data_IF_256224453084
#
_entry.id   IF_256224453084
#
_cell.length_a   1.000
_cell.length_b   1.000
_cell.length_c   1.000
_cell.angle_alpha   90.00
_cell.angle_beta   90.00
_cell.angle_gamma   90.00
#
_symmetry.space_group_name_H-M   'P 1'
#
loop_
_entity.id
_entity.type
_entity.pdbx_description
1 polymer ?
#
# COMPACT_ATOMS: atom_id res chain seq x y z
N UNK A 1 -55.16 -37.38 -9.72
CA UNK A 1 -53.82 -36.69 -10.66
C UNK A 1 -53.20 -35.50 -9.82
N UNK A 2 -52.07 -35.93 -9.83
CA UNK A 2 -51.00 -35.21 -8.61
C UNK A 2 -50.23 -34.28 -9.84
N UNK A 3 -49.90 -33.47 -8.95
CA UNK A 3 -48.96 -32.16 -9.50
C UNK A 3 -49.54 -31.18 -10.35
N UNK A 4 -49.52 -29.43 -10.29
CA UNK A 4 -47.98 -29.31 -9.56
C UNK A 4 -47.84 -28.22 -8.71
N UNK A 5 -48.08 -28.44 -7.65
CA UNK A 5 -47.10 -28.14 -6.62
C UNK A 5 -46.11 -27.25 -6.64
N UNK A 6 -45.13 -27.67 -7.79
CA UNK A 6 -44.15 -27.10 -8.47
C UNK A 6 -43.77 -26.03 -9.39
N UNK A 7 -45.04 -25.16 -9.38
CA UNK A 7 -45.18 -24.03 -9.83
C UNK A 7 -44.66 -23.08 -8.80
N UNK A 8 -44.86 -23.00 -7.62
CA UNK A 8 -45.43 -22.23 -6.67
C UNK A 8 -43.38 -22.12 -5.48
N UNK A 9 -42.90 -22.72 -6.30
CA UNK A 9 -41.37 -23.17 -5.34
C UNK A 9 -40.07 -22.88 -6.09
N UNK A 10 -40.64 -22.55 -7.28
CA UNK A 10 -39.10 -21.85 -8.61
C UNK A 10 -39.14 -20.76 -8.55
N UNK A 11 -40.47 -20.21 -8.53
CA UNK A 11 -39.89 -18.43 -8.65
C UNK A 11 -39.07 -17.69 -6.89
N UNK A 12 -39.24 -18.40 -6.07
CA UNK A 12 -38.24 -17.83 -4.77
C UNK A 12 -36.91 -17.79 -5.33
N UNK A 13 -36.61 -19.33 -5.51
CA UNK A 13 -35.25 -19.53 -5.75
C UNK A 13 -34.74 -18.44 -6.48
N UNK A 14 -35.42 -18.10 -7.79
CA UNK A 14 -34.49 -17.50 -8.87
C UNK A 14 -34.49 -15.98 -8.32
N UNK A 15 -35.07 -15.25 -7.36
CA UNK A 15 -34.93 -14.24 -6.85
C UNK A 15 -33.60 -13.79 -5.36
N UNK A 16 -33.27 -15.14 -5.08
CA UNK A 16 -32.13 -15.13 -4.29
C UNK A 16 -30.63 -14.45 -4.91
N UNK A 17 -30.29 -14.88 -6.08
CA UNK A 17 -29.62 -15.00 -6.74
C UNK A 17 -29.07 -13.78 -7.57
N UNK A 18 -29.58 -12.60 -7.04
CA UNK A 18 -29.30 -11.36 -8.13
C UNK A 18 -28.53 -10.34 -6.77
N UNK A 19 -28.65 -10.66 -5.48
CA UNK A 19 -27.99 -9.80 -4.25
C UNK A 19 -26.66 -10.34 -4.27
N UNK A 20 -26.19 -11.34 -5.01
CA UNK A 20 -24.47 -11.66 -5.19
C UNK A 20 -23.99 -10.20 -5.45
N UNK A 21 -23.84 -8.72 -4.32
CA UNK A 21 -22.90 -7.89 -4.79
C UNK A 21 -21.83 -8.12 -5.46
N UNK A 22 -21.56 -7.45 -6.76
CA UNK A 22 -20.92 -7.44 -7.49
C UNK A 22 -19.60 -6.77 -6.84
N UNK A 23 -18.56 -7.81 -6.31
CA UNK A 23 -17.07 -6.96 -5.44
C UNK A 23 -16.23 -6.95 -6.89
N UNK A 24 -16.59 -5.14 -6.92
CA UNK A 24 -15.57 -4.65 -8.06
C UNK A 24 -14.39 -5.39 -7.97
N UNK A 25 -13.71 -5.73 -8.77
CA UNK A 25 -11.65 -5.97 -8.99
C UNK A 25 -11.38 -4.78 -8.78
N UNK A 26 -10.90 -4.33 -7.14
CA UNK A 26 -10.06 -3.39 -7.06
C UNK A 26 -8.41 -3.98 -7.83
N UNK A 27 -7.80 -2.63 -8.44
CA UNK A 27 -6.42 -3.01 -9.67
C UNK A 27 -5.69 -2.34 -8.10
N UNK A 28 -4.51 -2.98 -7.97
CA UNK A 28 -3.36 -2.19 -7.43
C UNK A 28 -3.02 -0.75 -7.73
N UNK A 29 -2.95 0.48 -7.02
CA UNK A 29 -2.77 1.49 -7.17
C UNK A 29 -1.64 2.03 -6.33
N UNK A 30 -0.59 3.08 -7.09
CA UNK A 30 0.02 4.31 -6.19
C UNK A 30 -0.85 4.41 -4.98
N UNK A 31 -1.89 5.31 -5.12
CA UNK A 31 -2.98 5.46 -4.38
C UNK A 31 -3.20 4.90 -3.35
N UNK A 32 -3.64 3.10 -3.39
CA UNK A 32 -3.63 2.21 -2.64
C UNK A 32 -2.74 2.44 -1.94
N UNK A 33 -1.62 2.41 -2.42
CA UNK A 33 -0.32 2.21 -1.32
C UNK A 33 0.19 3.42 -0.34
N UNK A 34 -0.67 4.79 -1.07
CA UNK A 34 -0.35 5.68 -0.27
C UNK A 34 -1.03 5.68 1.04
N UNK A 35 -2.64 4.88 0.42
CA UNK A 35 -3.47 4.53 1.16
C UNK A 35 -3.32 3.67 2.42
N UNK A 36 -2.47 2.60 2.32
CA UNK A 36 -1.47 1.49 3.14
C UNK A 36 -0.71 2.19 3.97
N UNK A 37 0.09 3.00 4.06
CA UNK A 37 1.03 3.95 4.22
C UNK A 37 0.55 4.16 5.18
N UNK A 38 -0.28 5.22 5.04
CA UNK A 38 -1.22 5.87 5.66
C UNK A 38 -1.73 5.49 7.07
N UNK A 39 -2.08 4.16 7.13
CA UNK A 39 -2.69 3.43 8.53
C UNK A 39 -1.56 3.07 9.10
N UNK A 40 -0.42 3.20 9.02
CA UNK A 40 0.87 3.36 10.23
C UNK A 40 1.29 4.68 10.83
N UNK A 41 0.59 5.73 10.32
CA UNK A 41 0.88 7.55 10.58
C UNK A 41 0.51 7.28 11.46
N UNK A 42 1.16 8.08 12.77
CA UNK A 42 0.64 7.89 14.17
C UNK A 42 0.56 6.66 14.67
N UNK A 43 0.63 5.58 14.34
CA UNK A 43 1.21 4.43 14.97
C UNK A 43 2.48 4.42 15.85
N UNK A 44 2.55 3.38 16.92
CA UNK A 44 3.89 2.49 17.40
C UNK A 44 4.36 1.97 16.16
N UNK A 45 5.72 2.46 15.69
CA UNK A 45 6.48 1.92 14.99
C UNK A 45 6.74 -0.21 14.68
N UNK A 46 6.21 -0.30 16.19
CA UNK A 46 6.24 -1.67 16.50
C UNK A 46 5.20 -2.22 15.57
N UNK A 47 3.56 -1.71 16.15
CA UNK A 47 2.92 -1.90 14.56
C UNK A 47 3.34 -2.16 13.14
N UNK A 48 4.30 -1.19 12.68
CA UNK A 48 4.82 -1.50 11.41
C UNK A 48 5.63 -2.66 11.21
N UNK A 49 6.34 -2.81 12.30
CA UNK A 49 7.46 -3.88 12.49
C UNK A 49 7.01 -5.26 12.05
N UNK A 50 5.76 -5.39 13.24
CA UNK A 50 4.82 -6.84 13.25
C UNK A 50 4.15 -7.02 12.37
N UNK A 51 3.72 -5.87 11.34
CA UNK A 51 3.24 -6.01 10.01
C UNK A 51 3.95 -6.58 8.64
N UNK A 52 4.97 -5.77 8.75
CA UNK A 52 6.01 -5.64 7.46
C UNK A 52 7.39 -6.55 7.93
N UNK A 53 7.55 -6.97 9.24
CA UNK A 53 9.18 -7.03 9.38
C UNK A 53 9.84 -6.51 9.84
N UNK A 54 11.54 -6.60 9.71
CA UNK A 54 12.51 -5.43 10.58
C UNK A 54 13.01 -5.14 9.27
N UNK A 55 12.96 -3.96 9.13
CA UNK A 55 13.42 -3.07 8.24
C UNK A 55 14.83 -3.15 8.05
N UNK A 56 14.95 -3.36 6.37
CA UNK A 56 16.26 -3.59 5.43
C UNK A 56 17.47 -2.44 5.90
N UNK A 57 16.78 -1.92 6.10
CA UNK A 57 17.79 -0.12 6.80
C UNK A 57 17.28 0.31 8.09
N UNK A 58 18.17 0.69 8.88
CA UNK A 58 17.50 2.02 9.90
C UNK A 58 19.12 3.19 10.11
N UNK A 59 18.26 4.00 10.02
CA UNK A 59 19.75 5.25 10.31
C UNK A 59 18.67 6.83 11.03
N UNK A 60 19.39 7.55 11.33
CA UNK A 60 19.12 8.75 12.06
C UNK A 60 19.11 9.78 10.85
N UNK A 61 18.00 10.48 10.87
CA UNK A 61 17.97 11.89 10.20
C UNK A 61 18.01 12.93 10.76
N UNK A 62 18.86 14.21 9.80
CA UNK A 62 19.38 15.13 10.25
C UNK A 62 17.92 16.06 11.39
N UNK A 63 17.42 15.45 11.57
CA UNK A 63 15.90 16.07 12.19
C UNK A 63 15.76 15.61 13.25
N UNK A 64 16.88 14.22 14.13
CA UNK A 64 16.81 13.47 15.19
C UNK A 64 15.63 12.46 15.21
N UNK A 65 14.87 11.88 13.28
CA UNK A 65 14.12 11.43 13.53
C UNK A 65 14.93 9.77 13.30
N UNK A 66 14.63 9.08 14.10
CA UNK A 66 14.71 7.63 13.12
C UNK A 66 14.12 7.24 11.86
N UNK A 67 14.35 6.61 11.42
CA UNK A 67 14.04 6.48 9.58
C UNK A 67 13.78 5.12 8.91
N UNK A 68 13.06 4.34 9.19
CA UNK A 68 13.16 2.81 8.76
C UNK A 68 12.76 2.63 7.03
N UNK A 69 13.85 2.00 6.48
CA UNK A 69 13.71 1.99 5.05
C UNK A 69 13.23 0.18 4.65
N UNK A 70 12.25 0.68 3.63
CA UNK A 70 11.64 -0.82 3.44
C UNK A 70 11.83 -1.23 1.21
N UNK A 71 12.75 -2.25 1.35
CA UNK A 71 13.01 -2.04 -0.25
C UNK A 71 12.20 -3.08 -0.95
N UNK A 72 11.12 -3.09 -1.54
CA UNK A 72 10.76 -4.41 -2.27
C UNK A 72 11.07 -4.92 -4.01
N UNK A 73 11.57 -5.47 -4.48
CA UNK A 73 11.98 -5.93 -5.62
C UNK A 73 11.36 -6.56 -6.24
N UNK A 74 10.85 -6.44 -7.33
CA UNK A 74 9.96 -7.17 -8.38
C UNK A 74 10.73 -8.62 -8.33
N UNK A 75 12.24 -8.87 -8.83
CA UNK A 75 12.92 -9.77 -9.06
C UNK A 75 14.53 -10.01 -8.10
N UNK A 76 14.16 -11.02 -7.37
CA UNK A 76 15.59 -11.08 -6.20
C UNK A 76 16.38 -11.70 -7.52
N UNK A 77 16.40 -12.32 -8.10
CA UNK A 77 17.22 -13.08 -9.45
C UNK A 77 17.31 -12.46 -10.58
N UNK A 78 16.44 -11.59 -11.19
CA UNK A 78 17.12 -10.78 -11.91
C UNK A 78 17.34 -9.62 -12.04
N UNK A 79 18.91 -9.40 -10.98
CA UNK A 79 19.78 -8.48 -10.72
C UNK A 79 20.04 -7.72 -11.57
N UNK A 80 19.06 -6.69 -11.46
CA UNK A 80 19.40 -5.08 -11.82
C UNK A 80 20.51 -4.85 -10.58
N UNK A 81 21.61 -4.37 -10.98
CA UNK A 81 22.52 -4.32 -9.80
C UNK A 81 21.92 -2.66 -8.96
N UNK A 82 21.34 -2.05 -10.07
CA UNK A 82 20.60 -0.73 -9.08
C UNK A 82 19.69 -0.85 -8.32
N UNK A 83 19.07 -2.19 -8.29
CA UNK A 83 18.53 -2.50 -7.04
C UNK A 83 19.03 -3.03 -5.96
N UNK A 84 19.58 -3.44 -5.89
CA UNK A 84 21.00 -3.49 -4.42
C UNK A 84 21.76 -2.66 -4.25
N UNK A 85 21.67 -1.51 -5.46
CA UNK A 85 22.83 -0.83 -5.30
C UNK A 85 21.81 0.55 -5.47
N UNK A 86 20.50 0.69 -5.11
CA UNK A 86 19.70 1.36 -4.73
C UNK A 86 20.55 2.65 -4.04
N UNK A 87 20.94 3.83 -4.18
CA UNK A 87 21.66 4.67 -3.45
C UNK A 87 20.47 4.75 -2.68
N UNK A 88 20.39 4.86 -1.13
CA UNK A 88 18.80 5.15 -0.31
C UNK A 88 19.54 6.29 -0.53
N UNK A 89 18.85 7.33 -1.08
CA UNK A 89 18.89 9.13 -1.02
C UNK A 89 17.99 9.11 0.27
N UNK A 90 18.40 10.10 1.11
CA UNK A 90 17.67 10.82 2.34
C UNK A 90 17.95 11.74 2.48
N UNK A 91 17.36 12.98 2.40
CA UNK A 91 15.89 12.48 2.09
C UNK A 91 15.29 12.85 0.63
N UNK A 92 14.69 11.30 0.53
CA UNK A 92 14.17 11.16 -1.07
C UNK A 92 14.06 11.59 -1.86
N UNK A 93 14.51 11.93 -3.20
CA UNK A 93 14.02 13.26 -4.36
C UNK A 93 12.87 12.53 -4.80
N UNK A 94 11.64 12.75 -3.86
CA UNK A 94 10.46 13.07 -4.28
C UNK A 94 9.94 13.83 -4.09
N UNK A 95 8.94 14.51 -5.30
CA UNK A 95 8.35 15.72 -5.79
C UNK A 95 6.77 15.36 -5.57
N UNK A 96 6.36 15.86 -4.87
CA UNK A 96 4.65 15.98 -4.57
C UNK A 96 3.77 16.46 -5.60
N UNK A 97 4.48 17.18 -6.71
CA UNK A 97 4.09 17.63 -7.51
C UNK A 97 3.96 16.97 -8.82
N UNK A 98 4.68 16.08 -8.87
CA UNK A 98 5.13 14.89 -10.17
C UNK A 98 4.26 13.42 -9.67
N UNK A 99 3.76 13.45 -8.47
CA UNK A 99 2.85 12.46 -8.19
C UNK A 99 1.54 12.08 -8.72
N UNK A 100 0.81 11.01 -8.88
CA UNK A 100 -0.03 10.87 -9.37
C UNK A 100 -1.40 11.22 -8.99
N UNK A 101 -2.54 11.22 -8.86
CA UNK A 101 -3.69 11.28 -7.91
C UNK A 101 -4.17 10.51 -6.51
N UNK A 102 -3.83 10.85 -5.43
CA UNK A 102 -3.78 10.57 -4.57
C UNK A 102 -3.09 9.89 -4.27
N UNK A 103 -1.91 9.96 -4.61
CA UNK A 103 -0.71 9.75 -4.06
C UNK A 103 0.10 10.38 -2.73
N UNK A 104 -0.23 11.59 -3.01
CA UNK A 104 0.38 12.81 -1.92
C UNK A 104 -1.10 12.73 -0.66
N UNK A 105 -0.91 12.59 0.55
CA UNK A 105 -1.67 13.28 1.75
C UNK A 105 -0.64 14.15 2.75
N UNK A 106 -0.78 14.92 3.69
CA UNK A 106 -0.03 15.67 4.80
C UNK A 106 1.13 14.94 5.18
N UNK A 107 1.06 13.89 4.94
CA UNK A 107 1.61 12.68 5.88
C UNK A 107 2.56 11.89 5.21
N UNK A 108 1.50 11.73 4.22
CA UNK A 108 2.67 10.18 2.57
C UNK A 108 2.59 11.18 1.99
N UNK A 109 3.90 11.22 1.07
CA UNK A 109 4.63 11.79 0.22
C UNK A 109 4.87 10.30 -1.00
N UNK A 110 4.05 10.54 -1.50
CA UNK A 110 4.30 8.98 -2.87
C UNK A 110 4.78 9.41 -4.14
N UNK A 111 5.70 8.55 -5.02
CA UNK A 111 5.92 8.93 -6.59
C UNK A 111 5.76 7.89 -7.00
N UNK A 112 4.61 7.31 -7.82
CA UNK A 112 5.03 6.09 -8.69
C UNK A 112 6.21 6.41 -9.97
N UNK A 113 6.96 5.29 -10.07
CA UNK A 113 7.68 5.42 -11.35
C UNK A 113 7.57 3.94 -11.84
N UNK A 114 6.99 3.59 -12.50
CA UNK A 114 6.43 2.05 -13.47
C UNK A 114 7.67 1.37 -14.03
N UNK A 115 8.33 2.46 -14.57
CA UNK A 115 9.40 1.75 -14.69
C UNK A 115 10.44 1.13 -13.95
N UNK A 116 10.53 2.00 -12.67
CA UNK A 116 11.86 1.16 -11.65
C UNK A 116 10.87 -0.14 -11.30
N UNK A 117 11.81 -0.85 -11.05
CA UNK A 117 11.63 -2.53 -10.41
C UNK A 117 11.73 -3.16 -9.49
N UNK A 118 11.54 -1.57 -8.36
CA UNK A 118 11.56 -1.63 -6.81
C UNK A 118 10.38 -0.73 -6.27
N UNK A 119 10.19 -1.29 -5.18
CA UNK A 119 9.43 0.14 -4.46
C UNK A 119 10.48 -0.09 -3.44
N UNK A 120 10.72 1.89 -2.47
CA UNK A 120 11.54 2.20 -1.94
C UNK A 120 10.47 3.19 -0.86
N UNK A 121 10.07 2.76 0.16
CA UNK A 121 9.39 3.40 1.49
C UNK A 121 10.41 3.74 2.77
N UNK A 122 10.02 5.20 3.23
CA UNK A 122 10.86 5.38 4.32
C UNK A 122 9.64 5.73 5.51
N UNK A 123 9.72 5.06 6.50
CA UNK A 123 9.20 6.00 7.36
C UNK A 123 9.65 6.55 8.41
N UNK A 124 9.77 7.91 8.74
CA UNK A 124 9.95 8.71 9.57
C UNK A 124 9.28 8.30 10.90
N UNK A 125 10.41 8.11 11.92
CA UNK A 125 9.77 7.71 13.32
C UNK A 125 10.36 8.59 14.21
N UNK A 126 9.62 9.11 14.93
CA UNK A 126 9.91 9.99 16.34
C UNK A 126 10.57 9.76 17.58
N UNK A 127 11.06 10.23 18.34
CA UNK A 127 11.67 9.75 19.64
C UNK A 127 11.41 8.84 20.07
N UNK A 128 9.58 9.18 20.49
CA UNK A 128 8.54 8.23 21.14
C UNK A 128 7.87 7.25 20.02
N UNK A 129 9.10 6.36 19.03
CA UNK A 129 8.49 5.46 18.47
C UNK A 129 7.18 5.67 17.24
N UNK A 130 6.69 6.78 17.50
CA UNK A 130 5.41 7.07 16.49
C UNK A 130 5.94 7.34 14.73
N UNK A 131 5.33 6.35 14.21
CA UNK A 131 5.52 6.87 12.87
C UNK A 131 4.97 8.48 12.57
N UNK A 132 5.77 9.23 11.93
CA UNK A 132 5.34 10.55 11.47
C UNK A 132 4.81 10.77 10.22
N UNK A 133 5.50 10.68 9.26
CA UNK A 133 5.87 10.49 7.99
C UNK A 133 6.16 9.55 7.48
N UNK A 134 5.52 9.34 6.04
CA UNK A 134 5.85 8.41 4.95
C UNK A 134 6.39 9.13 3.58
N UNK A 135 7.40 8.42 3.28
CA UNK A 135 8.12 9.01 1.70
C UNK A 135 8.32 7.23 0.55
N UNK A 136 7.47 7.61 -0.33
CA UNK A 136 7.70 6.04 -1.27
C UNK A 136 7.99 6.55 -2.71
N UNK A 137 8.92 5.72 -3.45
CA UNK A 137 9.02 5.91 -4.64
C UNK A 137 8.98 4.32 -5.49
N UNK A 138 8.95 4.35 -6.37
CA UNK A 138 9.04 3.29 -7.34
C UNK A 138 7.82 2.71 -7.78
N UNK A 139 7.40 1.92 -8.62
CA UNK A 139 6.42 1.23 -8.38
C UNK A 139 5.51 0.45 -7.93
N UNK A 140 5.87 1.38 -6.48
CA UNK A 140 4.07 0.82 -5.03
C UNK A 140 3.40 0.81 -5.65
N UNK A 141 2.52 -0.23 -5.16
CA UNK A 141 0.74 -0.53 -5.59
C UNK A 141 0.57 -1.39 -4.52
N UNK A 142 -0.68 -1.16 -3.96
CA UNK A 142 -1.38 -1.63 -2.63
C UNK A 142 -2.96 -1.86 -3.46
N UNK A 143 -3.44 -2.15 -2.84
CA UNK A 143 -5.41 -2.69 -2.61
C UNK A 143 -6.44 -0.97 -2.25
N UNK A 144 -6.83 -0.05 -3.30
CA UNK A 144 -7.67 0.83 -3.02
C UNK A 144 -8.85 -0.08 -1.54
N UNK A 145 -8.54 0.73 -0.51
CA UNK A 145 -9.88 -0.11 0.35
C UNK A 145 -11.05 0.73 -0.02
N UNK A 146 -11.73 -0.59 -0.57
CA UNK A 146 -13.08 -0.08 -1.03
C UNK A 146 -14.34 0.33 0.19
N UNK A 147 -14.90 1.12 0.61
CA UNK A 147 -15.61 1.47 1.90
C UNK A 147 -16.58 0.31 1.30
N UNK A 148 -16.99 -0.96 2.33
CA UNK A 148 -17.99 -1.58 2.46
C UNK A 148 -18.59 -0.74 3.17
N UNK A 149 -20.06 -0.28 2.44
CA UNK A 149 -20.64 0.69 3.27
C UNK A 149 -21.79 -0.15 4.36
#
# INVERSE_FOLDING_TARGET
MKLPIFLAAVLPVALCLCFGGCKTLSLPTGKGYTGLCQTYVGHDSSTLVDSWGPPGRTFNAPNDQKVFVYVETRDEYSMNPLAHSALIEYPPNVDGRKSGPGEVTQTVVGQSVPAMDYCITYFEVSQQNQVRKVFWKGDCKSLEKTQAK
#
